data_IF_101631194407
#
_entry.id   IF_101631194407
#
_cell.length_a   1.000
_cell.length_b   1.000
_cell.length_c   1.000
_cell.angle_alpha   90.00
_cell.angle_beta   90.00
_cell.angle_gamma   90.00
#
_symmetry.space_group_name_H-M   'P 1'
#
loop_
_entity.id
_entity.type
_entity.pdbx_description
1 polymer ?
#
# COMPACT_ATOMS: atom_id res chain seq x y z
N UNK A 1 -25.95 4.11 12.92
CA UNK A 1 -26.81 5.07 13.97
C UNK A 1 -26.08 6.20 13.29
N UNK A 2 -27.04 7.56 12.53
CA UNK A 2 -26.78 8.44 11.89
C UNK A 2 -26.58 9.62 12.92
N UNK A 3 -25.85 9.82 12.60
CA UNK A 3 -26.01 11.66 13.96
C UNK A 3 -26.02 12.75 13.34
N UNK A 4 -26.32 13.87 13.53
CA UNK A 4 -26.51 15.20 12.74
C UNK A 4 -25.36 16.06 13.89
N UNK A 5 -24.59 16.50 12.51
CA UNK A 5 -23.38 17.70 12.92
C UNK A 5 -23.71 18.96 12.88
N UNK A 6 -24.07 19.59 12.42
CA UNK A 6 -25.08 20.51 12.04
C UNK A 6 -26.34 21.05 11.96
N UNK A 7 -27.08 22.43 12.09
CA UNK A 7 -28.80 22.44 11.62
C UNK A 7 -28.96 22.31 10.64
N UNK A 8 -29.74 20.90 10.10
CA UNK A 8 -29.83 20.52 8.91
C UNK A 8 -31.83 20.33 8.84
N UNK A 9 -32.39 20.73 7.96
CA UNK A 9 -33.48 20.47 7.10
C UNK A 9 -33.60 19.07 6.76
N UNK A 10 -34.32 18.09 7.27
CA UNK A 10 -34.01 16.19 6.67
C UNK A 10 -35.71 16.42 5.81
N UNK A 11 -36.04 16.07 4.51
CA UNK A 11 -36.68 15.19 3.76
C UNK A 11 -36.34 13.93 4.14
N UNK A 12 -37.48 13.64 4.51
CA UNK A 12 -37.84 12.16 4.65
C UNK A 12 -39.13 11.69 3.54
N UNK A 13 -38.76 11.02 2.54
CA UNK A 13 -40.19 9.93 1.47
C UNK A 13 -40.40 8.69 1.91
N UNK A 14 -41.51 8.56 2.27
CA UNK A 14 -42.18 6.95 1.86
C UNK A 14 -41.38 5.93 0.76
N UNK A 15 -40.86 4.98 1.39
CA UNK A 15 -40.92 3.85 0.41
C UNK A 15 -41.66 3.98 -1.01
N UNK A 16 -43.22 4.19 -0.84
CA UNK A 16 -44.15 3.94 -1.77
C UNK A 16 -43.90 4.93 -2.57
N UNK A 17 -44.06 6.29 -2.27
CA UNK A 17 -44.11 7.46 -2.62
C UNK A 17 -42.88 8.02 -3.71
N UNK A 18 -41.69 7.28 -2.81
CA UNK A 18 -40.49 7.87 -3.51
C UNK A 18 -40.11 6.26 -5.31
N UNK A 19 -41.07 5.19 -4.66
CA UNK A 19 -40.96 4.12 -5.83
C UNK A 19 -42.37 4.48 -7.52
N UNK A 20 -43.34 5.42 -6.34
CA UNK A 20 -43.92 6.18 -7.80
C UNK A 20 -43.17 7.64 -8.35
N UNK A 21 -42.45 8.10 -7.87
CA UNK A 21 -41.97 8.86 -7.97
C UNK A 21 -40.72 8.96 -8.95
N UNK A 22 -39.86 8.02 -9.03
CA UNK A 22 -39.44 7.10 -9.58
C UNK A 22 -39.51 6.58 -11.17
N UNK A 23 -40.83 5.50 -11.01
CA UNK A 23 -41.45 5.11 -12.69
C UNK A 23 -42.32 6.40 -13.03
N UNK A 24 -42.38 7.65 -12.58
CA UNK A 24 -43.01 8.65 -12.91
C UNK A 24 -41.99 9.84 -13.82
N UNK A 25 -40.58 9.31 -13.51
CA UNK A 25 -39.72 10.35 -14.18
C UNK A 25 -38.39 9.75 -14.40
N UNK A 26 -37.98 8.97 -15.26
CA UNK A 26 -37.14 8.14 -15.14
C UNK A 26 -35.43 8.97 -15.76
N UNK A 27 -35.28 10.14 -15.51
CA UNK A 27 -34.10 10.71 -15.51
C UNK A 27 -34.22 10.88 -14.43
N UNK A 28 -34.80 10.75 -13.25
CA UNK A 28 -34.26 11.19 -11.97
C UNK A 28 -34.00 9.95 -11.22
N UNK A 29 -34.26 8.63 -11.21
CA UNK A 29 -34.02 6.90 -11.43
C UNK A 29 -32.06 7.62 -11.47
N UNK A 30 -32.43 7.57 -13.09
CA UNK A 30 -30.70 7.90 -13.71
C UNK A 30 -29.67 8.66 -12.62
N UNK A 31 -29.72 9.74 -12.37
CA UNK A 31 -28.97 10.66 -11.58
C UNK A 31 -28.90 10.15 -10.08
N UNK A 32 -29.70 9.46 -9.86
CA UNK A 32 -29.50 8.93 -8.35
C UNK A 32 -29.13 7.70 -8.44
N UNK A 33 -28.81 6.80 -9.73
CA UNK A 33 -27.67 6.00 -9.90
C UNK A 33 -26.16 6.33 -9.93
N UNK A 34 -26.46 7.25 -10.56
CA UNK A 34 -25.04 8.08 -10.37
C UNK A 34 -24.71 8.59 -9.90
N UNK A 35 -25.50 9.26 -8.84
CA UNK A 35 -24.86 9.79 -6.98
C UNK A 35 -24.60 8.25 -6.42
N UNK A 36 -25.41 7.01 -6.49
CA UNK A 36 -25.08 6.17 -5.64
C UNK A 36 -23.30 5.39 -6.29
N UNK A 37 -23.82 5.64 -7.66
CA UNK A 37 -22.25 4.94 -8.14
C UNK A 37 -21.23 5.88 -7.65
N UNK A 38 -20.88 7.22 -8.08
CA UNK A 38 -19.96 8.14 -7.15
C UNK A 38 -19.93 7.57 -5.83
N UNK A 39 -20.71 7.22 -4.54
CA UNK A 39 -20.87 6.79 -3.36
C UNK A 39 -20.02 5.77 -3.32
N UNK A 40 -20.52 4.65 -4.15
CA UNK A 40 -19.79 3.67 -4.06
C UNK A 40 -18.17 3.26 -4.33
N UNK A 41 -18.07 3.78 -5.57
CA UNK A 41 -16.47 4.31 -5.96
C UNK A 41 -15.51 5.13 -4.74
N UNK A 42 -16.22 5.85 -4.16
CA UNK A 42 -15.65 7.00 -3.36
C UNK A 42 -15.39 5.70 -2.00
N UNK A 43 -16.26 5.38 -1.66
CA UNK A 43 -16.43 3.97 -0.16
C UNK A 43 -15.28 2.75 -0.73
N UNK A 44 -15.29 2.61 -1.76
CA UNK A 44 -13.83 1.63 -2.13
C UNK A 44 -12.95 2.44 -2.12
N UNK A 45 -12.67 3.24 -2.60
CA UNK A 45 -11.71 3.83 -2.79
C UNK A 45 -10.78 4.16 -0.91
N UNK A 46 -11.98 4.63 -0.52
CA UNK A 46 -11.71 4.83 1.23
C UNK A 46 -11.35 3.61 1.96
N UNK A 47 -11.78 2.31 1.46
CA UNK A 47 -12.13 0.92 1.83
C UNK A 47 -9.77 0.89 1.35
N UNK A 48 -9.73 0.90 -0.03
CA UNK A 48 -8.25 0.41 -0.01
C UNK A 48 -7.41 1.41 0.18
N UNK A 49 -7.73 2.33 0.56
CA UNK A 49 -6.65 3.13 1.18
C UNK A 49 -6.44 3.41 2.99
N UNK A 50 -7.67 2.59 3.21
CA UNK A 50 -7.81 2.77 5.16
C UNK A 50 -6.91 1.07 5.30
N UNK A 51 -7.14 -0.04 4.70
CA UNK A 51 -6.62 -0.89 5.12
C UNK A 51 -4.86 -0.77 5.08
N UNK A 52 -4.36 0.00 3.75
CA UNK A 52 -2.72 -0.01 3.62
C UNK A 52 -2.36 0.72 4.35
N UNK A 53 -3.21 2.06 5.24
CA UNK A 53 -3.24 3.21 5.65
C UNK A 53 -2.96 2.36 7.50
N UNK A 54 -3.89 1.79 7.81
CA UNK A 54 -3.95 1.54 9.26
C UNK A 54 -2.76 0.38 9.39
N UNK A 55 -2.34 -0.19 8.88
CA UNK A 55 -1.22 -1.74 8.87
C UNK A 55 0.01 -0.36 9.05
N UNK A 56 0.56 0.63 8.56
CA UNK A 56 1.69 1.13 8.18
C UNK A 56 1.63 2.29 9.41
N UNK A 57 0.35 2.70 10.02
CA UNK A 57 0.01 3.75 11.38
C UNK A 57 0.89 2.86 12.15
N UNK A 58 0.11 1.20 12.44
CA UNK A 58 0.38 0.57 13.64
C UNK A 58 1.74 -0.35 13.85
N UNK A 59 2.48 -0.23 12.84
CA UNK A 59 3.85 -0.21 12.56
C UNK A 59 4.94 1.09 13.16
N UNK A 60 4.30 2.48 12.72
CA UNK A 60 4.83 3.89 13.06
C UNK A 60 4.65 3.73 14.60
N UNK A 61 3.68 3.32 15.25
CA UNK A 61 3.56 3.28 16.24
C UNK A 61 4.21 3.01 17.15
N UNK A 62 5.19 1.72 17.07
CA UNK A 62 5.79 0.63 17.50
C UNK A 62 7.04 1.00 17.76
N UNK A 63 7.62 2.07 16.52
CA UNK A 63 9.18 2.05 16.76
C UNK A 63 9.48 2.94 17.38
N UNK A 64 10.38 2.07 18.33
CA UNK A 64 11.26 2.73 18.70
C UNK A 64 12.58 3.69 18.54
N UNK A 65 13.33 4.57 19.43
CA UNK A 65 14.14 5.28 18.62
C UNK A 65 15.28 4.79 17.98
N UNK A 66 15.58 3.12 18.23
CA UNK A 66 16.54 2.80 17.62
C UNK A 66 16.18 2.34 16.32
N UNK A 67 15.32 1.81 15.94
CA UNK A 67 14.74 1.66 14.68
C UNK A 67 14.44 2.80 13.85
N UNK A 68 14.05 3.81 13.79
CA UNK A 68 14.43 5.36 13.22
C UNK A 68 15.87 5.31 13.00
N UNK A 69 16.32 5.06 14.13
CA UNK A 69 18.20 5.42 13.77
C UNK A 69 18.91 4.33 12.57
N UNK A 70 17.90 2.95 12.88
CA UNK A 70 18.56 2.19 11.24
C UNK A 70 17.84 1.99 10.14
N UNK A 71 16.15 2.81 10.23
CA UNK A 71 15.96 3.28 9.06
C UNK A 71 16.77 4.20 8.39
N UNK A 72 17.44 5.78 8.81
CA UNK A 72 18.50 6.26 8.35
C UNK A 72 19.95 5.52 8.13
N UNK A 73 20.48 5.10 9.18
CA UNK A 73 21.76 3.98 8.62
C UNK A 73 21.51 3.63 7.11
N UNK A 74 20.54 2.81 7.07
CA UNK A 74 20.25 1.80 6.35
C UNK A 74 19.81 2.51 4.81
N UNK A 75 19.24 3.72 4.99
CA UNK A 75 18.68 4.39 3.74
C UNK A 75 20.11 4.84 3.38
N UNK A 76 21.05 5.71 3.88
CA UNK A 76 22.04 6.19 3.94
C UNK A 76 23.76 5.29 3.30
N UNK A 77 23.64 4.04 4.11
CA UNK A 77 24.71 2.89 3.62
C UNK A 77 24.34 2.21 2.47
N UNK A 78 22.97 2.81 1.51
CA UNK A 78 22.26 1.87 0.39
C UNK A 78 23.01 3.12 -0.62
N UNK A 79 22.99 4.24 -0.42
CA UNK A 79 23.56 5.06 -1.85
C UNK A 79 24.63 5.10 -2.35
N UNK A 80 24.45 5.36 -3.61
CA UNK A 80 25.57 5.52 -4.48
C UNK A 80 27.08 6.55 -3.86
N UNK A 81 26.10 7.93 -3.66
CA UNK A 81 26.75 8.79 -2.98
C UNK A 81 27.67 8.37 -1.79
N UNK A 82 27.38 7.59 -0.99
CA UNK A 82 28.02 7.34 -0.21
C UNK A 82 28.89 6.57 -0.29
N UNK A 83 28.73 5.16 -0.97
CA UNK A 83 30.07 4.35 -1.59
C UNK A 83 31.24 5.29 -2.26
N UNK A 84 30.54 6.11 -2.89
CA UNK A 84 32.07 6.80 -3.80
C UNK A 84 32.74 7.58 -2.58
N UNK A 85 32.16 8.27 -1.80
CA UNK A 85 32.86 8.78 -0.57
C UNK A 85 33.09 7.96 0.44
N UNK A 86 32.94 6.44 0.50
CA UNK A 86 33.93 6.03 1.36
C UNK A 86 35.30 5.81 0.66
N UNK A 87 34.99 5.44 -0.84
CA UNK A 87 35.83 4.96 -1.83
C UNK A 87 37.32 5.81 -1.18
N UNK A 88 36.68 7.19 -1.58
CA UNK A 88 37.45 8.41 -1.94
C UNK A 88 38.35 8.68 -0.32
N UNK A 89 37.75 8.89 0.81
CA UNK A 89 38.44 8.39 2.26
C UNK A 89 39.31 7.40 2.11
N UNK A 90 39.20 6.24 1.44
CA UNK A 90 40.17 5.53 1.94
C UNK A 90 41.22 5.67 1.12
N UNK A 91 41.40 5.99 -0.28
CA UNK A 91 42.16 6.23 -1.36
C UNK A 91 43.03 7.80 -0.02
N UNK A 92 42.33 8.48 0.22
CA UNK A 92 42.70 10.00 0.94
C UNK A 92 43.65 9.47 2.05
N UNK A 93 43.08 8.59 2.94
CA UNK A 93 43.75 7.89 3.81
C UNK A 93 44.90 7.44 3.58
N UNK A 94 44.77 6.42 2.46
CA UNK A 94 46.08 5.80 2.18
C UNK A 94 47.07 6.52 1.12
N UNK A 95 47.11 7.69 0.88
CA UNK A 95 47.83 8.28 0.47
C UNK A 95 48.24 9.67 1.26
N UNK A 96 47.67 10.22 2.17
CA UNK A 96 48.37 11.10 3.14
C UNK A 96 49.34 9.89 3.65
N UNK A 97 48.96 8.80 4.61
CA UNK A 97 49.63 7.95 5.49
C UNK A 97 50.87 7.64 5.12
N UNK A 98 50.51 7.40 3.39
CA UNK A 98 51.85 6.81 2.44
C UNK A 98 52.77 7.87 2.30
N UNK A 99 52.30 8.80 1.72
CA UNK A 99 53.10 10.21 0.85
C UNK A 99 53.69 11.15 2.32
N UNK A 100 53.05 11.37 3.20
CA UNK A 100 53.09 12.51 3.68
C UNK A 100 53.63 12.15 5.56
N UNK A 101 53.76 10.90 5.56
CA UNK A 101 54.16 10.50 6.98
C UNK A 101 54.98 9.13 7.25
N UNK A 102 55.84 9.50 6.10
CA UNK A 102 56.89 8.76 6.12
C UNK A 102 57.70 8.05 7.05
N UNK A 103 58.03 9.24 8.34
CA UNK A 103 58.92 8.55 9.20
C UNK A 103 58.72 8.87 10.52
N UNK A 104 57.23 8.78 10.83
CA UNK A 104 56.58 8.05 12.10
C UNK A 104 55.14 8.33 11.86
N UNK A 105 54.64 7.90 10.85
CA UNK A 105 53.01 7.95 10.50
C UNK A 105 51.78 7.40 11.77
N UNK A 106 51.22 8.07 11.76
CA UNK A 106 49.59 7.67 12.02
C UNK A 106 49.26 6.03 12.31
N UNK A 107 49.59 5.54 10.77
CA UNK A 107 49.16 4.34 10.44
C UNK A 107 49.82 3.95 9.41
N UNK A 108 51.10 3.59 9.72
CA UNK A 108 52.12 2.53 8.92
C UNK A 108 51.63 1.37 8.07
N UNK A 109 51.95 1.51 6.98
CA UNK A 109 51.73 -0.09 5.97
C UNK A 109 52.24 -1.26 6.91
N UNK A 110 51.15 -1.94 7.77
CA UNK A 110 50.04 -2.59 6.56
C UNK A 110 48.84 -2.41 6.81
N UNK A 111 48.49 -0.73 7.29
CA UNK A 111 47.49 -0.10 8.08
C UNK A 111 46.69 -0.61 8.65
N UNK A 112 47.37 -0.93 10.42
CA UNK A 112 46.57 -1.76 10.95
C UNK A 112 44.93 -1.08 11.41
N UNK A 113 45.18 0.50 11.87
CA UNK A 113 44.23 1.48 12.25
C UNK A 113 42.99 0.80 11.40
N UNK A 114 43.29 1.48 10.09
CA UNK A 114 42.58 1.33 9.03
C UNK A 114 41.77 -0.30 9.02
N UNK A 115 42.42 -1.07 8.59
CA UNK A 115 42.25 -2.59 8.62
C UNK A 115 41.35 -2.98 10.16
N UNK A 116 41.30 -2.25 11.42
CA UNK A 116 40.33 -2.65 12.53
C UNK A 116 39.46 -2.22 12.15
N UNK A 117 39.38 -0.65 11.96
CA UNK A 117 38.12 -0.25 11.67
C UNK A 117 37.14 -0.27 10.36
N UNK A 118 37.76 -1.22 9.48
CA UNK A 118 36.80 -1.76 8.34
C UNK A 118 36.11 -2.85 9.08
N UNK A 119 36.64 -3.72 9.85
CA UNK A 119 36.43 -4.94 10.05
C UNK A 119 35.26 -5.05 11.74
N UNK A 120 35.35 -3.63 12.25
CA UNK A 120 34.53 -3.51 13.24
C UNK A 120 33.25 -2.92 12.67
N UNK A 121 33.07 -1.91 11.74
CA UNK A 121 32.33 -1.85 11.04
C UNK A 121 31.54 -3.16 9.64
N UNK A 122 32.16 -3.65 9.52
CA UNK A 122 31.58 -5.60 8.62
C UNK A 122 30.48 -6.08 9.85
N UNK A 123 31.28 -6.21 10.88
CA UNK A 123 30.63 -6.64 11.84
C UNK A 123 29.69 -6.43 12.47
N UNK A 124 29.51 -5.01 12.04
CA UNK A 124 27.95 -4.14 12.66
C UNK A 124 27.26 -4.31 11.69
N UNK A 125 27.91 -4.72 10.43
CA UNK A 125 26.94 -4.39 9.13
C UNK A 125 25.91 -5.56 8.43
N UNK A 126 25.94 -6.40 9.06
CA UNK A 126 25.69 -8.32 9.11
C UNK A 126 24.23 -8.18 10.08
N UNK A 127 24.33 -7.85 11.18
CA UNK A 127 22.98 -7.45 12.02
C UNK A 127 21.85 -6.42 11.12
N UNK A 128 22.84 -5.23 10.79
CA UNK A 128 21.71 -4.04 10.56
C UNK A 128 21.32 -4.10 9.15
N UNK A 129 21.90 -5.16 7.88
CA UNK A 129 21.41 -5.80 6.64
C UNK A 129 20.35 -6.38 7.37
N UNK A 130 20.12 -7.42 8.23
CA UNK A 130 19.39 -8.61 8.61
C UNK A 130 18.07 -7.46 9.19
N UNK A 131 18.09 -6.93 9.70
CA UNK A 131 17.39 -6.16 10.57
C UNK A 131 16.58 -5.33 9.52
N UNK A 132 17.18 -5.05 8.50
CA UNK A 132 16.49 -3.87 7.55
C UNK A 132 15.95 -5.03 6.63
N UNK A 133 16.49 -6.53 6.35
CA UNK A 133 15.64 -7.40 5.49
C UNK A 133 14.38 -7.97 5.89
N UNK A 134 14.39 -8.35 7.67
CA UNK A 134 13.43 -8.60 8.35
C UNK A 134 12.27 -7.90 8.38
N UNK A 135 12.64 -6.23 8.35
CA UNK A 135 11.78 -5.75 8.11
C UNK A 135 10.95 -5.54 6.54
N UNK A 136 11.68 -5.07 6.16
CA UNK A 136 11.22 -4.80 4.44
C UNK A 136 10.50 -6.79 4.48
N UNK A 137 10.60 -7.64 4.23
CA UNK A 137 10.18 -8.53 4.45
C UNK A 137 8.90 -9.44 5.04
N UNK A 138 8.67 -8.15 6.22
CA UNK A 138 7.25 -8.33 6.76
C UNK A 138 6.55 -7.34 6.35
N UNK A 139 7.08 -6.06 5.71
CA UNK A 139 6.09 -5.23 5.24
C UNK A 139 5.62 -5.99 3.90
N UNK A 140 6.26 -6.94 2.93
CA UNK A 140 6.20 -7.56 2.12
C UNK A 140 5.18 -8.79 2.13
N UNK A 141 5.31 -9.08 3.69
CA UNK A 141 4.18 -10.33 3.93
C UNK A 141 2.64 -9.74 3.83
N UNK A 142 2.65 -8.38 4.99
CA UNK A 142 1.55 -7.79 5.20
C UNK A 142 0.85 -7.28 3.52
N UNK A 143 1.57 -7.14 2.63
CA UNK A 143 1.29 -6.07 1.07
C UNK A 143 0.79 -7.30 0.75
N UNK A 144 1.41 -8.46 0.75
CA UNK A 144 0.75 -9.88 -0.07
C UNK A 144 -0.51 -10.70 0.48
N UNK A 145 -0.66 -10.25 2.65
CA UNK A 145 -1.79 -10.58 2.63
C UNK A 145 -2.77 -9.69 2.26
N UNK A 146 -2.69 -8.35 2.14
CA UNK A 146 -4.00 -7.39 1.47
C UNK A 146 -4.06 -7.75 0.18
N UNK A 147 -3.13 -8.13 -0.49
CA UNK A 147 -3.30 -8.20 -1.87
C UNK A 147 -4.15 -10.13 -1.83
N UNK A 148 -4.10 -11.09 -1.12
CA UNK A 148 -4.71 -11.93 -1.42
C UNK A 148 -5.91 -11.82 -0.50
N UNK A 149 -6.82 -10.76 0.50
CA UNK A 149 -7.92 -10.44 0.74
C UNK A 149 -8.53 -9.59 -0.64
N UNK A 150 -8.08 -8.94 -1.06
CA UNK A 150 -8.80 -8.05 -2.31
C UNK A 150 -9.19 -9.00 -3.49
N UNK A 151 -8.00 -10.05 -3.77
CA UNK A 151 -8.07 -11.21 -4.44
C UNK A 151 -9.37 -11.45 -4.35
N UNK A 152 -9.64 -12.36 -3.28
CA UNK A 152 -10.65 -13.02 -2.63
C UNK A 152 -12.15 -12.38 -2.84
N UNK A 153 -12.33 -11.30 -2.12
CA UNK A 153 -13.30 -10.50 -2.11
C UNK A 153 -13.99 -10.00 -4.03
N UNK A 154 -12.94 -9.82 -4.91
CA UNK A 154 -12.94 -9.82 -6.32
C UNK A 154 -13.62 -10.79 -6.97
N UNK A 155 -13.25 -11.93 -6.58
CA UNK A 155 -13.41 -13.50 -7.30
C UNK A 155 -14.84 -13.61 -6.52
N UNK A 156 -15.38 -13.22 -5.11
CA UNK A 156 -16.63 -13.30 -4.62
C UNK A 156 -17.57 -12.31 -5.47
N UNK A 157 -17.19 -11.23 -5.77
CA UNK A 157 -18.08 -10.50 -6.32
C UNK A 157 -18.28 -10.91 -8.06
N UNK A 158 -17.54 -11.45 -8.50
CA UNK A 158 -17.40 -11.75 -9.61
C UNK A 158 -18.15 -12.94 -9.89
N UNK A 159 -18.11 -13.74 -8.98
CA UNK A 159 -19.07 -15.24 -8.88
C UNK A 159 -20.42 -14.92 -8.51
N UNK A 160 -21.37 -13.61 -7.54
CA UNK A 160 -22.41 -12.94 -7.41
C UNK A 160 -22.54 -12.48 -9.20
N UNK A 161 -21.90 -12.03 -9.75
CA UNK A 161 -22.45 -10.92 -10.81
C UNK A 161 -22.94 -12.06 -11.86
N UNK A 162 -21.99 -13.59 -12.11
CA UNK A 162 -22.33 -14.43 -12.74
C UNK A 162 -23.14 -15.08 -12.67
N UNK A 163 -23.75 -15.19 -11.05
CA UNK A 163 -24.88 -15.86 -11.19
C UNK A 163 -25.94 -14.68 -11.24
N UNK A 164 -25.95 -13.68 -11.42
CA UNK A 164 -27.06 -12.50 -11.74
C UNK A 164 -27.20 -13.17 -13.26
N UNK A 165 -25.91 -12.96 -14.18
CA UNK A 165 -25.92 -13.03 -15.60
C UNK A 165 -26.98 -14.20 -16.03
N UNK A 166 -26.54 -15.09 -15.19
CA UNK A 166 -26.98 -16.76 -15.42
C UNK A 166 -28.79 -16.38 -15.15
N UNK A 167 -29.19 -15.46 -14.48
CA UNK A 167 -30.68 -15.43 -14.17
C UNK A 167 -31.15 -14.87 -14.84
N UNK A 168 -30.70 -13.41 -15.85
CA UNK A 168 -31.20 -12.83 -16.54
C UNK A 168 -31.30 -13.21 -18.29
N UNK A 169 -30.09 -14.42 -18.47
CA UNK A 169 -30.04 -14.97 -19.42
C UNK A 169 -31.40 -16.14 -19.16
N UNK A 170 -31.37 -16.71 -18.06
CA UNK A 170 -32.54 -17.25 -18.31
C UNK A 170 -33.65 -16.71 -18.24
N UNK A 171 -33.96 -15.79 -18.29
CA UNK A 171 -35.52 -14.82 -17.71
C UNK A 171 -35.78 -14.36 -18.91
N UNK A 172 -34.52 -14.03 -20.31
CA UNK A 172 -34.60 -13.78 -21.52
C UNK A 172 -34.94 -14.86 -22.04
N UNK A 173 -34.73 -16.06 -22.25
CA UNK A 173 -35.14 -16.74 -23.21
C UNK A 173 -36.20 -17.43 -23.03
N UNK A 174 -36.76 -17.38 -21.24
CA UNK A 174 -38.15 -17.29 -20.82
C UNK A 174 -39.35 -16.32 -21.53
N UNK A 175 -39.22 -15.21 -22.04
CA UNK A 175 -39.55 -14.39 -22.42
C UNK A 175 -39.89 -14.92 -23.92
N UNK A 176 -38.39 -14.84 -24.69
CA UNK A 176 -38.87 -15.18 -26.19
C UNK A 176 -39.32 -16.37 -26.26
N UNK A 177 -39.64 -17.60 -25.30
CA UNK A 177 -40.31 -18.67 -25.57
C UNK A 177 -41.68 -18.08 -25.24
N UNK A 178 -41.94 -17.63 -24.73
CA UNK A 178 -43.41 -17.10 -24.59
C UNK A 178 -44.25 -16.42 -25.89
N UNK A 179 -43.27 -15.49 -26.48
CA UNK A 179 -43.54 -14.75 -27.48
C UNK A 179 -44.00 -15.52 -28.79
N UNK A 180 -43.52 -16.32 -28.55
CA UNK A 180 -43.29 -17.74 -29.73
C UNK A 180 -44.33 -18.14 -29.96
N UNK A 181 -44.82 -18.89 -28.27
CA UNK A 181 -46.02 -19.47 -28.23
C UNK A 181 -47.35 -18.74 -28.74
N UNK A 182 -47.55 -17.35 -28.03
CA UNK A 182 -48.73 -16.65 -28.01
C UNK A 182 -49.28 -16.22 -29.72
N UNK A 183 -47.88 -16.55 -30.93
CA UNK A 183 -47.84 -15.70 -32.08
C UNK A 183 -48.44 -17.41 -32.98
N UNK A 184 -48.60 -18.63 -32.21
CA UNK A 184 -49.34 -19.68 -33.39
C UNK A 184 -50.22 -19.94 -32.45
#
# INVERSE_FOLDING_TARGET
>A
NATVSEESRLAVLSREHFLSFMRSKPNVALEMLTALAHRLRRTDELLRHSVTRNVNVEEAARLTLSDRAADIIAEFGGSWKFILAAVLFFNLWVLINSLLLTKGGFDPYPYLLLSTGINMLAVLQAPIILMSQNRQSHKDRLRSEIDYQVNLKNELALNEILQRLKVLEQDCLRLTAEKHRDRE
#
